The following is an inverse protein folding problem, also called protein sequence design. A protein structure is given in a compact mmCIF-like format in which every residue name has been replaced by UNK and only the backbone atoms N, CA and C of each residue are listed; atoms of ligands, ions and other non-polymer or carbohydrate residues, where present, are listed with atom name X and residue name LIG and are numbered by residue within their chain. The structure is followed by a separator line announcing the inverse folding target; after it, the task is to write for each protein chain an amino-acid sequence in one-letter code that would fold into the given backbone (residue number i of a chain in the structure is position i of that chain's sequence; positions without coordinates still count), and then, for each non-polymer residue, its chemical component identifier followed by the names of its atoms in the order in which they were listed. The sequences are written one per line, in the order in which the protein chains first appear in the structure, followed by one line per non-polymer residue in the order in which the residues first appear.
data_IF_219436673639
#
_entry.id   IF_219436673639
#
_cell.length_a   1.000
_cell.length_b   1.000
_cell.length_c   1.000
_cell.angle_alpha   90.00
_cell.angle_beta   90.00
_cell.angle_gamma   90.00
#
_symmetry.space_group_name_H-M   'P 1'
#
loop_
_entity.id
_entity.type
_entity.pdbx_description
1 polymer ?
#
# COMPACT_ATOMS: atom_id res chain seq x y z
N UNK A 1 -16.66 -7.44 -4.20
CA UNK A 1 -15.75 -8.59 -3.39
C UNK A 1 -14.69 -7.89 -2.50
N UNK A 2 -15.14 -8.73 -1.03
CA UNK A 2 -14.34 -8.53 0.07
C UNK A 2 -12.99 -9.21 -0.10
N UNK A 3 -12.29 -9.27 0.62
CA UNK A 3 -10.88 -9.45 0.94
C UNK A 3 -10.96 -10.47 2.04
N UNK A 4 -10.32 -11.61 2.13
CA UNK A 4 -10.48 -12.22 3.52
C UNK A 4 -9.34 -11.85 4.30
N UNK A 5 -8.21 -11.02 3.92
CA UNK A 5 -7.42 -10.52 5.22
C UNK A 5 -7.90 -9.58 5.68
N UNK A 6 -7.94 -9.14 7.04
CA UNK A 6 -8.03 -8.35 7.75
C UNK A 6 -7.26 -7.32 7.84
N UNK A 7 -5.96 -7.93 8.38
CA UNK A 7 -4.84 -7.07 8.22
C UNK A 7 -3.56 -7.93 8.39
N UNK A 8 -2.45 -6.77 7.77
CA UNK A 8 -1.22 -7.24 7.44
C UNK A 8 -0.26 -6.28 8.66
N UNK A 9 0.76 -6.52 9.17
CA UNK A 9 1.60 -6.23 9.72
C UNK A 9 3.08 -6.17 8.82
N UNK A 10 4.26 -4.77 9.09
CA UNK A 10 5.74 -5.19 8.63
C UNK A 10 6.11 -4.79 9.79
N UNK A 11 7.88 -4.78 9.99
CA UNK A 11 8.45 -3.86 11.23
C UNK A 11 9.07 -3.14 10.20
N UNK A 12 9.38 -1.96 11.39
CA UNK A 12 10.34 -0.85 10.94
C UNK A 12 11.86 -0.72 11.75
N UNK A 13 12.88 -0.65 11.73
CA UNK A 13 13.84 -0.47 12.51
C UNK A 13 13.64 1.13 13.28
N UNK A 14 13.64 0.52 14.65
CA UNK A 14 13.81 1.85 15.65
C UNK A 14 13.93 3.25 15.42
N UNK A 15 15.33 2.90 14.56
CA UNK A 15 16.24 4.33 14.10
C UNK A 15 15.54 5.08 13.07
N UNK A 16 14.40 4.34 12.23
CA UNK A 16 13.56 4.78 11.16
C UNK A 16 11.98 4.77 11.36
N UNK A 17 11.62 4.54 12.98
CA UNK A 17 10.32 3.64 12.81
C UNK A 17 9.42 5.09 12.31
N UNK A 18 9.47 6.55 12.59
CA UNK A 18 9.26 7.65 12.65
C UNK A 18 8.50 7.91 10.95
N UNK A 19 9.79 7.71 10.21
CA UNK A 19 10.42 8.27 9.04
C UNK A 19 9.76 7.12 7.98
N UNK A 20 9.62 5.71 8.71
CA UNK A 20 8.76 5.14 8.06
C UNK A 20 6.94 4.83 8.01
N UNK A 21 6.91 5.66 8.94
CA UNK A 21 5.29 5.93 9.27
C UNK A 21 4.96 7.05 8.12
N UNK A 22 5.61 7.92 8.56
CA UNK A 22 5.66 9.62 7.85
C UNK A 22 5.64 9.29 5.92
N UNK A 23 6.34 8.16 5.62
CA UNK A 23 7.02 7.72 3.93
C UNK A 23 5.31 6.82 3.81
N UNK A 24 4.78 5.98 4.51
CA UNK A 24 3.43 5.76 4.45
C UNK A 24 2.23 5.96 4.36
N UNK A 25 2.06 7.02 5.26
CA UNK A 25 0.92 8.15 5.35
C UNK A 25 1.01 9.26 4.15
N UNK A 26 2.28 9.60 3.77
CA UNK A 26 2.22 10.89 2.55
C UNK A 26 1.94 9.18 1.03
N UNK A 27 2.36 8.31 0.88
CA UNK A 27 2.42 7.66 -0.11
C UNK A 27 0.61 7.04 -0.41
N UNK A 28 0.28 6.43 0.70
CA UNK A 28 -1.20 5.78 0.50
C UNK A 28 -2.16 6.76 1.25
N UNK A 29 -2.35 8.11 1.01
CA UNK A 29 -3.04 9.45 1.37
C UNK A 29 -3.91 9.38 0.09
N UNK A 30 -3.64 8.89 -1.05
CA UNK A 30 -4.64 8.63 -1.99
C UNK A 30 -5.57 8.18 -2.11
N UNK A 31 -5.54 6.99 -1.16
CA UNK A 31 -6.45 6.11 -1.07
C UNK A 31 -7.04 6.42 0.72
N UNK A 32 -7.08 7.64 0.76
CA UNK A 32 -7.64 8.00 2.17
C UNK A 32 -6.70 7.43 3.38
N UNK A 33 -5.79 6.44 3.15
CA UNK A 33 -5.26 5.83 4.55
C UNK A 33 -4.58 7.05 5.26
N UNK A 34 -4.92 7.19 6.58
CA UNK A 34 -4.30 7.37 7.70
C UNK A 34 -3.38 6.98 8.97
N UNK A 35 -3.09 7.32 9.77
CA UNK A 35 -2.56 7.08 11.12
C UNK A 35 -4.62 6.94 11.78
N UNK A 36 -4.72 5.76 12.39
CA UNK A 36 -5.87 5.22 12.89
C UNK A 36 -5.52 5.09 14.53
N UNK A 37 -4.42 3.99 14.98
CA UNK A 37 -4.50 3.80 15.61
C UNK A 37 -2.50 3.84 16.23
N UNK A 38 -2.42 4.18 17.19
CA UNK A 38 -0.68 4.40 17.83
C UNK A 38 -0.79 3.32 19.57
N UNK A 39 0.23 2.42 19.51
CA UNK A 39 0.56 1.82 20.39
C UNK A 39 2.07 2.07 21.09
N UNK A 40 2.23 2.45 22.16
CA UNK A 40 4.24 2.09 21.92
C UNK A 40 4.81 0.99 21.16
N UNK A 41 5.53 1.60 20.30
CA UNK A 41 6.14 0.75 19.32
C UNK A 41 5.30 0.11 18.20
N UNK A 42 4.06 0.12 17.73
CA UNK A 42 3.42 0.13 17.03
C UNK A 42 2.16 1.27 16.62
N UNK A 43 2.21 1.60 15.32
CA UNK A 43 1.02 2.08 14.48
C UNK A 43 0.19 1.50 13.26
N UNK A 44 -1.08 1.79 13.65
CA UNK A 44 -1.98 0.91 12.81
C UNK A 44 -2.66 2.05 11.77
N UNK A 45 -2.23 2.12 10.23
CA UNK A 45 -2.75 2.76 9.14
C UNK A 45 -4.40 2.23 8.49
N UNK A 46 -5.32 3.07 8.04
CA UNK A 46 -6.19 3.11 7.23
C UNK A 46 -6.86 3.55 6.94
N UNK A 47 -8.04 3.40 5.65
CA UNK A 47 -8.93 4.55 5.54
C UNK A 47 -9.87 4.29 6.82
N UNK A 48 -10.84 3.11 6.71
CA UNK A 48 -11.91 3.58 7.89
C UNK A 48 -11.35 2.52 9.40
N UNK A 49 -10.94 1.43 8.72
CA UNK A 49 -10.28 0.80 10.02
C UNK A 49 -8.50 0.75 9.93
N UNK A 50 -8.05 -0.21 10.88
CA UNK A 50 -6.51 -0.01 10.64
C UNK A 50 -6.13 -1.37 9.94
N UNK A 51 -6.04 -1.46 9.08
CA UNK A 51 -5.57 -3.12 7.89
C UNK A 51 -4.13 -2.99 7.71
N UNK A 52 -3.21 -2.16 8.32
CA UNK A 52 -1.75 -1.88 7.67
C UNK A 52 -1.05 -1.94 8.80
N UNK A 53 -0.27 -2.66 9.50
CA UNK A 53 -0.16 -2.03 10.77
C UNK A 53 1.84 -2.36 10.48
N UNK A 54 2.66 -0.94 11.36
CA UNK A 54 4.25 -0.75 11.37
C UNK A 54 4.76 -0.85 12.92
N UNK A 55 5.23 -1.94 12.70
CA UNK A 55 5.76 -2.49 14.56
C UNK A 55 7.44 -1.85 14.35
N UNK A 56 7.78 -1.62 15.89
CA UNK A 56 9.46 -1.29 15.70
C UNK A 56 9.49 -2.88 16.10
N UNK A 57 10.92 -3.30 15.46
CA UNK A 57 12.31 -3.83 15.12
C UNK A 57 13.08 -3.49 15.54
N UNK A 58 14.06 -4.25 15.84
CA UNK A 58 15.86 -4.06 16.09
C UNK A 58 16.78 -5.45 15.13
N UNK A 59 15.38 -5.20 14.12
CA UNK A 59 16.00 -6.30 13.13
C UNK A 59 16.05 -5.69 11.67
N UNK A 60 16.43 -5.98 10.46
CA UNK A 60 16.23 -5.87 9.12
C UNK A 60 15.15 -5.93 8.50
N UNK A 61 14.12 -5.95 8.18
CA UNK A 61 12.96 -6.36 7.62
C UNK A 61 12.67 -5.94 6.28
N UNK A 62 12.81 -6.52 5.03
CA UNK A 62 12.97 -6.37 3.50
C UNK A 62 12.22 -7.09 2.78
N UNK A 63 11.93 -6.57 1.56
CA UNK A 63 10.99 -7.89 0.25
C UNK A 63 10.26 -8.22 0.61
N UNK A 64 9.32 -7.76 1.39
CA UNK A 64 8.15 -7.75 1.65
C UNK A 64 7.01 -7.59 0.11
N UNK A 65 6.56 -8.28 -0.28
CA UNK A 65 5.02 -7.55 -1.07
C UNK A 65 3.57 -7.49 -0.72
N UNK A 66 3.20 -6.62 -1.11
CA UNK A 66 1.37 -6.28 -0.55
C UNK A 66 0.83 -5.24 -1.42
N UNK A 67 -0.02 -5.68 -1.95
CA UNK A 67 -0.68 -4.82 -2.94
C UNK A 67 -2.36 -3.79 -1.93
N UNK A 68 -2.42 -2.59 -2.14
CA UNK A 68 -3.97 -1.72 -1.62
C UNK A 68 -4.64 -1.79 -3.27
N UNK A 69 -5.83 -1.79 -2.92
CA UNK A 69 -6.77 -1.90 -3.74
C UNK A 69 -7.21 -0.32 -4.27
N UNK A 70 -7.10 -0.37 -5.30
CA UNK A 70 -7.51 1.42 -5.84
C UNK A 70 -8.64 1.44 -6.01
N UNK A 71 -9.59 2.92 -6.05
CA UNK A 71 -11.35 2.46 -6.97
C UNK A 71 -11.09 2.80 -8.32
N UNK A 72 -10.00 3.11 -8.82
CA UNK A 72 -9.81 3.90 -10.06
C UNK A 72 -8.49 4.11 -10.05
N UNK A 73 -7.86 3.96 -12.07
CA UNK A 73 -6.47 4.26 -12.48
C UNK A 73 -5.78 5.64 -11.84
N UNK A 74 -6.37 6.75 -11.76
CA UNK A 74 -5.90 8.25 -11.18
C UNK A 74 -5.50 7.45 -9.83
N UNK A 75 -6.10 7.03 -8.66
CA UNK A 75 -5.37 7.22 -7.45
C UNK A 75 -4.51 6.38 -7.45
N UNK A 76 -4.28 4.73 -8.60
CA UNK A 76 -2.60 4.14 -8.96
C UNK A 76 -2.22 5.55 -9.40
N UNK A 77 -2.08 6.42 -10.19
CA UNK A 77 -0.95 7.21 -10.47
C UNK A 77 -0.79 8.30 -9.46
N UNK A 78 -1.79 8.78 -8.51
CA UNK A 78 -1.56 9.63 -7.31
C UNK A 78 -0.79 8.68 -6.33
N UNK A 79 -0.87 7.56 -6.21
CA UNK A 79 -0.09 7.10 -5.09
C UNK A 79 1.13 6.88 -5.81
N UNK A 80 1.40 6.06 -6.93
CA UNK A 80 3.14 6.40 -7.23
C UNK A 80 3.39 7.90 -7.11
N UNK A 81 2.59 8.88 -7.84
CA UNK A 81 3.53 10.24 -7.98
C UNK A 81 3.88 10.57 -6.22
N UNK A 82 3.29 9.96 -5.30
CA UNK A 82 3.06 10.57 -3.58
C UNK A 82 4.12 9.61 -3.10
N UNK A 83 4.28 8.11 -3.32
CA UNK A 83 5.50 7.42 -3.01
C UNK A 83 6.45 7.55 -3.45
N UNK A 84 6.99 8.13 -5.07
CA UNK A 84 8.11 8.65 -6.15
C UNK A 84 8.83 9.70 -4.75
N UNK A 85 7.33 10.98 -4.88
CA UNK A 85 8.13 12.19 -4.19
C UNK A 85 8.67 11.62 -2.91
N UNK A 86 7.99 10.96 -1.75
CA UNK A 86 8.28 10.64 -0.33
C UNK A 86 9.51 9.66 -0.58
N UNK A 87 10.27 9.69 -1.69
CA UNK A 87 11.32 9.01 -1.58
C UNK A 87 11.39 7.75 -1.77
N UNK A 88 10.50 7.13 -2.15
CA UNK A 88 10.11 5.98 -2.63
C UNK A 88 10.97 5.71 -4.17
N UNK A 89 11.28 4.28 -4.18
CA UNK A 89 12.05 4.12 -5.77
C UNK A 89 11.24 3.43 -6.95
N UNK A 90 10.64 4.36 -7.74
CA UNK A 90 9.96 3.32 -8.72
C UNK A 90 10.31 1.94 -9.03
N UNK A 91 9.41 1.13 -8.75
CA UNK A 91 9.81 -0.29 -8.96
C UNK A 91 8.49 -0.80 -10.54
N UNK A 92 7.71 -0.17 -11.06
CA UNK A 92 6.76 0.01 -11.75
C UNK A 92 6.07 0.90 -12.47
N UNK A 93 6.29 1.98 -13.45
CA UNK A 93 5.42 2.90 -13.04
C UNK A 93 3.95 2.77 -13.59
N UNK A 94 2.78 3.25 -13.55
CA UNK A 94 1.68 3.11 -13.68
C UNK A 94 0.94 2.67 -14.69
N UNK A 95 0.50 1.60 -15.04
CA UNK A 95 -0.17 1.16 -16.63
C UNK A 95 -0.92 -0.06 -16.48
N UNK A 96 -0.95 -0.58 -17.12
CA UNK A 96 -2.02 -1.89 -17.57
C UNK A 96 -0.34 -2.92 -17.39
N UNK A 97 -0.86 -4.18 -16.69
CA UNK A 97 -0.45 -4.85 -16.76
C UNK A 97 -1.12 -6.39 -17.59
N UNK A 98 -1.60 -6.14 -18.59
CA UNK A 98 -2.16 -7.28 -19.57
C UNK A 98 -1.63 -8.84 -19.58
N UNK A 99 -0.67 -9.22 -19.29
CA UNK A 99 0.26 -10.37 -18.64
C UNK A 99 -0.77 -11.16 -17.02
N UNK A 100 -1.63 -10.18 -16.65
CA UNK A 100 -2.02 -10.52 -15.63
C UNK A 100 -3.46 -10.84 -15.85
N UNK A 101 -4.32 -9.92 -16.32
CA UNK A 101 -5.26 -9.50 -16.90
C UNK A 101 -5.85 -8.21 -17.42
N UNK A 102 -6.73 -8.05 -18.48
CA UNK A 102 -6.80 -6.80 -18.93
C UNK A 102 -6.91 -5.51 -18.92
N UNK A 103 -7.78 -5.98 -17.85
CA UNK A 103 -8.36 -4.67 -16.74
C UNK A 103 -6.84 -4.19 -15.37
N UNK A 104 -5.59 -4.85 -15.55
CA UNK A 104 -4.97 -4.63 -14.31
C UNK A 104 -4.40 -3.51 -14.82
N UNK A 105 -4.85 -2.28 -13.66
CA UNK A 105 -3.97 -1.59 -13.90
C UNK A 105 -2.90 -1.10 -12.22
N UNK A 106 -1.76 -1.16 -12.59
CA UNK A 106 -1.29 -1.54 -11.31
C UNK A 106 0.12 -0.50 -11.54
N UNK A 107 0.42 -0.10 -10.27
CA UNK A 107 1.89 0.83 -10.03
C UNK A 107 3.06 -0.20 -8.73
N UNK A 108 3.78 -0.10 -8.71
CA UNK A 108 4.75 -0.61 -7.71
C UNK A 108 5.95 0.52 -7.66
N UNK A 109 6.56 0.79 -5.73
CA UNK A 109 7.28 1.32 -5.54
C UNK A 109 7.79 0.80 -4.70
N UNK A 110 9.48 0.55 -4.36
CA UNK A 110 9.99 0.22 -3.14
C UNK A 110 9.96 1.30 -2.09
N UNK A 111 9.22 1.24 -0.92
CA UNK A 111 9.45 1.51 0.04
C UNK A 111 10.97 1.67 0.51
N UNK A 112 11.09 2.78 1.78
CA UNK A 112 12.60 2.92 2.14
C UNK A 112 13.30 1.72 2.52
N UNK A 113 12.59 0.53 3.62
CA UNK A 113 12.67 -0.88 3.64
C UNK A 113 13.12 -1.56 2.26
N UNK A 114 12.56 -1.35 1.05
CA UNK A 114 12.85 -2.60 0.19
C UNK A 114 11.68 -3.53 0.11
N UNK A 115 10.85 -2.95 0.35
CA UNK A 115 9.48 -3.95 0.55
C UNK A 115 8.82 -3.59 -0.94
N UNK A 116 8.31 -3.97 -1.70
CA UNK A 116 7.67 -4.14 -2.85
C UNK A 116 6.21 -3.43 -2.75
N UNK A 117 5.73 -2.36 -2.72
CA UNK A 117 4.26 -2.13 -2.63
C UNK A 117 3.56 -1.47 -3.74
N UNK A 118 2.52 -1.98 -4.18
CA UNK A 118 1.44 -2.08 -5.13
C UNK A 118 0.29 -1.42 -4.81
N UNK A 119 0.04 -0.56 -5.65
CA UNK A 119 -1.59 0.15 -5.48
C UNK A 119 -2.20 -0.50 -7.18
N UNK A 120 -3.30 -1.05 -6.96
CA UNK A 120 -3.91 -1.85 -8.63
C UNK A 120 -5.76 -1.92 -8.07
N UNK A 121 -6.12 -1.55 -9.66
CA UNK A 121 -6.95 -1.36 -10.06
C UNK A 121 -7.65 -2.29 -10.74
N UNK A 122 -8.84 -3.01 -10.47
CA UNK A 122 -9.21 -4.12 -11.69
C UNK A 122 -10.32 -4.00 -12.16
N UNK A 123 -10.57 -2.74 -12.70
CA UNK A 123 -11.55 -1.92 -13.53
C UNK A 123 -12.88 -2.54 -13.12
N UNK A 124 -13.80 -3.37 -13.85
CA UNK A 124 -15.36 -3.97 -13.25
C UNK A 124 -15.00 -5.47 -13.53
N UNK A 125 -13.65 -6.30 -13.39
CA UNK A 125 -13.91 -7.53 -13.87
C UNK A 125 -14.77 -8.22 -12.76
N UNK A 126 -14.68 -7.74 -11.21
CA UNK A 126 -14.64 -8.33 -10.31
C UNK A 126 -16.30 -7.70 -9.40
N UNK A 127 -16.89 -6.72 -10.65
CA UNK A 127 -18.23 -6.05 -9.96
C UNK A 127 -19.31 -7.06 -10.48
N UNK A 128 -19.27 -8.23 -10.60
CA UNK A 128 -20.35 -9.36 -10.97
C UNK A 128 -20.23 -10.49 -10.08
N UNK A 129 -20.78 -11.10 -9.24
CA UNK A 129 -22.93 -10.98 -9.21
C UNK A 129 -22.97 -10.81 -7.75
N UNK A 130 -23.51 -9.63 -7.84
CA UNK A 130 -24.75 -9.58 -6.26
C UNK A 130 -26.29 -9.57 -6.81
N UNK A 131 -26.27 -10.13 -8.07
CA UNK A 131 -28.02 -10.07 -8.35
C UNK A 131 -28.24 -11.27 -9.11
N UNK A 132 -28.51 -12.42 -8.23
CA UNK A 132 -29.68 -13.61 -7.96
C UNK A 132 -30.20 -13.71 -7.01
#
# INVERSE_FOLDING_TARGET
MSSTIDHVGIHAPKDQFESIIDWYKKALAPLNYRELMRFPGAVGLGSEHPDFWISETNEQCSGFHFAFIARDHATVDAFHQAAVAAGGKCNGAPGIRAEYHPEYYGAFVLDPLGNNVEVVNHGDIFKKNDAE
#
